data_IF_525957596086
#
_entry.id   IF_525957596086
#
_cell.length_a   1.000
_cell.length_b   1.000
_cell.length_c   1.000
_cell.angle_alpha   90.00
_cell.angle_beta   90.00
_cell.angle_gamma   90.00
#
_symmetry.space_group_name_H-M   'P 1'
#
loop_
_entity.id
_entity.type
_entity.pdbx_description
1 polymer ?
#
# COMPACT_ATOMS: atom_id res chain seq x y z
N UNK A 1 1.60 -25.88 33.76
CA UNK A 1 3.45 -26.54 33.58
C UNK A 1 2.78 -27.23 32.58
N UNK A 2 1.95 -28.21 31.77
CA UNK A 2 2.49 -28.83 30.93
C UNK A 2 2.09 -27.80 29.75
N UNK A 3 1.15 -27.00 30.01
CA UNK A 3 0.75 -25.79 28.50
C UNK A 3 2.01 -25.03 28.19
N UNK A 4 2.80 -24.86 29.33
CA UNK A 4 4.38 -24.14 28.76
C UNK A 4 5.27 -24.90 28.20
N UNK A 5 5.38 -26.30 28.54
CA UNK A 5 6.43 -26.79 27.75
C UNK A 5 5.66 -27.76 26.35
N UNK A 6 4.72 -27.76 26.18
CA UNK A 6 4.15 -27.42 24.59
C UNK A 6 3.98 -26.38 24.21
N UNK A 7 4.50 -25.32 24.45
CA UNK A 7 4.44 -24.07 24.05
C UNK A 7 5.85 -23.68 23.50
N UNK A 8 6.69 -23.63 24.64
CA UNK A 8 8.18 -23.91 24.13
C UNK A 8 8.67 -24.60 23.13
N UNK A 9 8.15 -26.25 23.16
CA UNK A 9 8.28 -26.92 22.10
C UNK A 9 7.99 -26.50 20.70
N UNK A 10 6.63 -26.24 20.72
CA UNK A 10 6.23 -25.56 19.40
C UNK A 10 7.14 -24.16 19.16
N UNK A 11 7.94 -23.66 20.14
CA UNK A 11 8.46 -21.94 19.75
C UNK A 11 10.10 -22.67 19.05
N UNK A 12 10.45 -23.58 19.31
CA UNK A 12 11.68 -24.19 19.08
C UNK A 12 11.15 -24.80 17.51
N UNK A 13 10.42 -25.30 16.92
CA UNK A 13 9.50 -25.59 15.88
C UNK A 13 9.37 -24.42 14.96
N UNK A 14 8.97 -24.06 15.03
CA UNK A 14 8.69 -22.21 14.53
C UNK A 14 10.30 -21.85 14.29
N UNK A 15 11.27 -21.81 15.03
CA UNK A 15 12.57 -21.04 14.89
C UNK A 15 13.00 -22.38 13.93
N UNK A 16 12.93 -23.66 13.74
CA UNK A 16 13.73 -24.48 12.85
C UNK A 16 12.47 -24.41 11.20
N UNK A 17 11.64 -24.62 11.43
CA UNK A 17 10.72 -23.85 10.25
C UNK A 17 11.04 -22.59 9.55
N UNK A 18 11.33 -21.27 10.09
CA UNK A 18 11.87 -20.20 9.40
C UNK A 18 13.85 -20.40 9.32
N UNK A 19 13.91 -20.67 10.49
CA UNK A 19 16.05 -20.13 9.97
C UNK A 19 16.46 -21.81 9.74
N UNK A 20 16.18 -23.06 9.79
CA UNK A 20 16.98 -24.05 9.69
C UNK A 20 17.75 -24.01 8.11
N UNK A 21 18.83 -24.56 8.26
CA UNK A 21 19.83 -25.30 6.91
C UNK A 21 19.14 -26.03 6.48
N UNK A 22 18.81 -27.33 7.90
CA UNK A 22 18.47 -28.50 6.89
C UNK A 22 16.88 -28.85 6.58
N UNK A 23 16.53 -29.30 5.44
CA UNK A 23 15.65 -29.23 4.60
C UNK A 23 14.75 -30.44 5.24
N UNK A 24 15.48 -31.89 6.13
CA UNK A 24 15.35 -32.42 7.07
C UNK A 24 14.16 -32.14 8.64
N UNK A 25 14.91 -31.02 8.41
CA UNK A 25 14.55 -30.52 9.77
C UNK A 25 13.28 -29.65 9.72
N UNK A 26 13.25 -28.83 8.63
CA UNK A 26 12.42 -27.95 8.32
C UNK A 26 10.72 -28.51 7.72
N UNK A 27 10.88 -29.88 6.89
CA UNK A 27 10.40 -30.54 6.39
C UNK A 27 9.53 -31.51 7.87
N UNK A 28 10.27 -31.60 8.66
CA UNK A 28 9.88 -32.16 9.57
C UNK A 28 8.82 -31.20 10.61
N UNK A 29 9.37 -29.87 11.12
CA UNK A 29 8.94 -28.55 11.92
C UNK A 29 7.28 -28.51 10.79
N UNK A 30 7.49 -28.30 9.51
CA UNK A 30 6.32 -28.04 8.61
C UNK A 30 5.15 -28.94 9.02
N UNK A 31 5.66 -30.15 9.02
CA UNK A 31 4.58 -31.58 8.74
C UNK A 31 4.37 -31.73 10.37
N UNK A 32 4.89 -31.07 11.40
CA UNK A 32 4.05 -31.11 12.79
C UNK A 32 3.41 -30.03 12.88
N UNK A 33 3.48 -28.49 12.29
CA UNK A 33 2.52 -27.23 12.54
C UNK A 33 1.32 -27.41 11.29
N UNK A 34 1.75 -28.00 10.55
CA UNK A 34 0.57 -27.87 9.14
C UNK A 34 -0.85 -27.78 9.74
N UNK A 35 -1.62 -28.73 10.98
CA UNK A 35 -2.91 -28.88 11.62
C UNK A 35 -2.40 -27.33 12.13
N UNK A 36 -2.23 -26.37 12.32
CA UNK A 36 -3.07 -25.02 12.76
C UNK A 36 -3.22 -24.22 11.43
N UNK A 37 -3.55 -24.99 10.02
CA UNK A 37 -3.25 -23.79 9.21
C UNK A 37 -4.71 -24.77 8.63
N UNK A 38 -4.62 -26.12 8.76
CA UNK A 38 -5.73 -26.81 8.41
C UNK A 38 -7.03 -27.02 9.13
N UNK A 39 -7.12 -27.09 10.28
CA UNK A 39 -8.09 -27.67 10.71
C UNK A 39 -8.39 -26.22 11.77
N UNK A 40 -9.74 -25.63 11.84
CA UNK A 40 -10.14 -24.61 12.44
C UNK A 40 -10.35 -24.82 13.82
N UNK A 41 -10.58 -25.76 14.18
CA UNK A 41 -10.23 -26.23 15.87
C UNK A 41 -9.23 -25.70 16.87
N UNK A 42 -8.15 -25.20 15.80
CA UNK A 42 -7.11 -24.71 16.27
C UNK A 42 -6.86 -23.30 16.29
N UNK A 43 -7.54 -22.64 16.18
CA UNK A 43 -7.94 -21.05 15.76
C UNK A 43 -7.80 -20.57 17.27
N UNK A 44 -8.65 -21.11 18.01
CA UNK A 44 -8.07 -20.89 19.61
C UNK A 44 -6.61 -20.69 20.10
N UNK A 45 -5.81 -21.99 19.73
CA UNK A 45 -4.68 -22.09 19.82
C UNK A 45 -4.09 -20.83 19.14
N UNK A 46 -4.12 -20.53 18.11
CA UNK A 46 -3.25 -19.73 17.41
C UNK A 46 -3.36 -18.17 17.94
N UNK A 47 -4.50 -18.06 18.91
CA UNK A 47 -4.89 -16.81 19.89
C UNK A 47 -4.05 -16.80 20.81
N UNK A 48 -3.99 -18.28 21.50
CA UNK A 48 -3.26 -18.38 22.79
C UNK A 48 -1.35 -18.36 22.10
N UNK A 49 -1.10 -18.62 21.12
CA UNK A 49 0.05 -18.40 20.67
C UNK A 49 0.08 -17.00 20.45
N UNK A 50 -0.52 -16.09 20.37
CA UNK A 50 -0.34 -14.79 20.00
C UNK A 50 -0.29 -14.12 21.18
N UNK A 51 -1.19 -14.64 22.15
CA UNK A 51 -1.01 -13.70 23.64
C UNK A 51 0.17 -14.49 24.72
N UNK A 52 0.65 -15.23 24.48
CA UNK A 52 1.69 -15.93 24.91
C UNK A 52 3.14 -15.98 24.83
N UNK A 53 3.49 -16.45 23.37
CA UNK A 53 4.27 -16.72 22.80
C UNK A 53 5.57 -15.72 23.00
N UNK A 54 6.62 -16.16 23.00
CA UNK A 54 7.82 -14.95 23.30
C UNK A 54 8.20 -14.69 22.21
N UNK A 55 8.42 -15.87 21.04
CA UNK A 55 9.43 -15.72 19.88
C UNK A 55 8.49 -15.05 19.12
N UNK A 56 9.27 -14.21 17.82
CA UNK A 56 8.03 -13.48 16.99
C UNK A 56 8.18 -14.74 15.78
N UNK A 57 8.29 -15.70 15.64
CA UNK A 57 8.49 -16.39 14.82
C UNK A 57 7.27 -17.50 14.85
N UNK A 58 6.84 -17.35 16.20
CA UNK A 58 5.56 -18.49 16.74
C UNK A 58 4.43 -17.41 16.48
N UNK A 59 4.99 -15.77 16.94
CA UNK A 59 3.90 -15.13 16.11
C UNK A 59 3.60 -15.14 14.64
N UNK A 60 4.28 -15.28 13.57
CA UNK A 60 4.25 -15.51 12.54
C UNK A 60 3.46 -16.56 12.25
N UNK A 61 3.87 -17.78 12.58
CA UNK A 61 3.29 -19.62 12.65
C UNK A 61 2.10 -19.20 12.80
N UNK A 62 1.48 -18.25 13.88
CA UNK A 62 0.06 -18.55 14.27
C UNK A 62 -1.04 -17.41 13.08
N UNK A 63 -0.45 -16.36 12.73
CA UNK A 63 -0.79 -15.13 12.19
C UNK A 63 -1.16 -16.14 10.88
N UNK A 64 0.26 -16.52 10.12
CA UNK A 64 0.29 -17.07 8.61
C UNK A 64 -0.90 -18.24 8.88
N UNK A 65 -0.97 -19.01 9.87
CA UNK A 65 -1.96 -20.35 9.63
C UNK A 65 -3.54 -19.97 9.74
N UNK A 66 -3.53 -18.70 10.44
CA UNK A 66 -4.97 -17.70 10.64
C UNK A 66 -5.24 -17.42 9.06
N UNK A 67 -4.26 -17.21 8.46
CA UNK A 67 -4.68 -16.13 7.14
C UNK A 67 -4.59 -17.53 5.79
N UNK A 68 -4.17 -18.35 6.22
CA UNK A 68 -4.58 -19.28 5.09
C UNK A 68 -5.86 -20.37 5.80
N UNK A 69 -6.43 -20.25 6.91
CA UNK A 69 -7.80 -21.02 7.19
C UNK A 69 -8.92 -19.89 6.84
N UNK A 70 -8.53 -18.71 6.71
CA UNK A 70 -9.74 -17.33 6.78
C UNK A 70 -9.49 -17.42 4.88
N UNK A 71 -8.46 -17.86 4.09
CA UNK A 71 -8.63 -17.88 2.91
C UNK A 71 -9.21 -19.07 2.22
N UNK A 72 -9.40 -20.00 3.01
CA UNK A 72 -10.45 -20.68 2.67
C UNK A 72 -11.43 -20.48 2.90
N UNK A 73 -11.99 -19.78 3.04
CA UNK A 73 -13.92 -19.37 3.14
C UNK A 73 -14.81 -20.45 3.70
N UNK A 74 -14.12 -21.28 4.43
CA UNK A 74 -14.71 -22.15 5.21
C UNK A 74 -15.62 -22.00 6.80
N UNK A 75 -14.62 -20.53 7.56
CA UNK A 75 -15.31 -20.50 8.68
C UNK A 75 -16.35 -19.19 8.57
N UNK A 76 -17.45 -19.21 9.45
CA UNK A 76 -18.47 -18.58 9.71
C UNK A 76 -18.27 -16.82 9.93
N UNK A 77 -19.19 -16.25 9.64
CA UNK A 77 -19.27 -14.87 9.63
C UNK A 77 -18.95 -14.47 10.94
N UNK A 78 -19.07 -14.69 11.93
CA UNK A 78 -18.99 -14.21 12.98
C UNK A 78 -17.43 -14.75 13.49
N UNK A 79 -17.33 -15.51 13.33
CA UNK A 79 -15.80 -16.39 13.58
C UNK A 79 -14.88 -15.30 13.08
N UNK A 80 -14.98 -14.85 11.76
CA UNK A 80 -14.28 -14.34 10.80
C UNK A 80 -14.12 -13.03 11.07
N UNK A 81 -15.09 -12.08 11.80
CA UNK A 81 -14.86 -10.96 12.73
C UNK A 81 -14.70 -10.82 14.40
N UNK A 82 -14.86 -12.19 15.01
CA UNK A 82 -13.95 -12.06 16.09
C UNK A 82 -12.65 -12.51 15.88
N UNK A 83 -12.47 -13.15 14.36
CA UNK A 83 -10.37 -13.12 14.14
C UNK A 83 -10.40 -11.54 13.95
N UNK A 84 -11.28 -11.16 13.20
CA UNK A 84 -10.16 -10.19 13.02
C UNK A 84 -10.37 -8.68 14.02
N UNK A 85 -11.52 -8.60 14.19
CA UNK A 85 -11.52 -7.84 15.71
C UNK A 85 -10.68 -7.91 16.74
N UNK A 86 -10.10 -9.54 16.92
CA UNK A 86 -9.23 -9.94 17.91
C UNK A 86 -7.91 -9.30 17.34
N UNK A 87 -7.85 -9.37 16.14
CA UNK A 87 -6.19 -8.95 15.31
C UNK A 87 -5.86 -7.71 15.41
N UNK A 88 -7.07 -6.73 15.10
CA UNK A 88 -6.74 -5.05 15.32
C UNK A 88 -6.87 -4.46 16.86
N UNK A 89 -7.05 -5.36 17.58
CA UNK A 89 -6.81 -5.23 19.15
C UNK A 89 -5.66 -5.37 19.77
N UNK A 90 -5.33 -6.53 18.88
CA UNK A 90 -3.85 -7.06 19.06
C UNK A 90 -2.45 -6.35 18.53
N UNK A 91 -2.79 -5.69 17.27
CA UNK A 91 -2.13 -4.46 16.83
C UNK A 91 -2.01 -3.29 17.75
N UNK A 92 -3.42 -3.11 17.74
CA UNK A 92 -3.26 -1.99 18.86
C UNK A 92 -2.78 -1.70 20.43
N UNK A 93 -2.75 -3.19 20.64
CA UNK A 93 -2.18 -3.27 21.94
C UNK A 93 -1.43 -3.65 22.48
N UNK A 94 -0.44 -4.35 21.40
CA UNK A 94 1.12 -5.35 21.29
C UNK A 94 2.10 -4.53 20.41
N UNK A 95 1.26 -4.29 19.13
CA UNK A 95 2.08 -3.92 18.04
C UNK A 95 3.39 -2.73 17.91
N UNK A 96 3.56 -1.90 18.65
CA UNK A 96 4.26 -1.33 18.81
C UNK A 96 5.89 -1.86 19.33
N UNK A 97 5.41 -3.25 20.24
CA UNK A 97 6.72 -4.04 20.71
C UNK A 97 6.79 -5.32 19.50
N UNK A 98 6.04 -5.30 18.58
CA UNK A 98 6.48 -6.43 17.73
C UNK A 98 7.67 -6.18 16.63
N UNK A 99 7.91 -7.69 15.85
CA UNK A 99 8.61 -7.11 14.94
C UNK A 99 8.31 -6.89 13.91
N UNK A 100 8.55 -6.25 12.51
CA UNK A 100 8.10 -5.35 11.62
C UNK A 100 7.53 -6.67 10.58
N UNK A 101 8.32 -7.47 10.26
CA UNK A 101 7.28 -8.56 10.20
C UNK A 101 5.93 -9.72 10.57
N UNK A 102 6.18 -9.53 11.66
CA UNK A 102 5.25 -10.06 12.27
C UNK A 102 3.80 -9.06 12.31
N UNK A 103 4.23 -7.98 12.34
CA UNK A 103 3.22 -6.40 11.82
C UNK A 103 2.33 -7.24 10.67
N UNK A 104 3.42 -6.41 9.52
CA UNK A 104 2.79 -7.02 8.46
C UNK A 104 2.10 -8.47 7.99
N UNK A 105 2.48 -9.53 8.30
CA UNK A 105 1.49 -10.84 8.84
C UNK A 105 0.26 -10.29 8.94
N UNK A 106 0.27 -9.74 10.47
CA UNK A 106 -1.19 -9.56 11.04
C UNK A 106 -1.97 -8.95 10.66
N UNK A 107 -1.57 -7.33 9.68
CA UNK A 107 -1.79 -6.49 8.79
C UNK A 107 -2.59 -7.30 7.87
N UNK A 108 -1.90 -8.42 7.26
CA UNK A 108 -2.18 -9.55 5.51
C UNK A 108 -3.51 -9.71 6.41
N UNK A 109 -3.26 -11.20 7.39
CA UNK A 109 -4.52 -11.35 7.70
C UNK A 109 -5.90 -10.17 7.78
N UNK A 110 -5.58 -9.35 8.59
CA UNK A 110 -6.65 -8.79 8.64
C UNK A 110 -7.82 -7.60 7.40
N UNK A 111 -6.36 -7.23 6.38
CA UNK A 111 -7.05 -7.30 5.32
C UNK A 111 -7.92 -8.12 4.40
N UNK A 112 -7.18 -9.47 4.71
CA UNK A 112 -7.67 -10.58 3.67
C UNK A 112 -9.60 -10.71 4.18
N UNK A 113 -9.55 -10.68 5.22
CA UNK A 113 -11.06 -11.19 5.80
C UNK A 113 -11.35 -9.88 5.69
N UNK A 114 -10.90 -8.58 5.63
CA UNK A 114 -11.85 -7.26 5.74
C UNK A 114 -12.38 -7.75 3.87
N UNK A 115 -11.35 -7.60 2.75
CA UNK A 115 -11.80 -7.87 1.81
C UNK A 115 -12.92 -9.09 1.46
N UNK A 116 -12.50 -10.25 2.07
CA UNK A 116 -13.65 -11.77 2.08
C UNK A 116 -14.81 -11.18 2.97
N UNK A 117 -14.78 -10.51 3.35
CA UNK A 117 -15.95 -10.15 4.32
C UNK A 117 -16.36 -8.54 3.89
N UNK A 118 -16.40 -7.81 3.13
CA UNK A 118 -16.76 -7.08 2.24
C UNK A 118 -17.99 -6.38 1.80
N UNK A 119 -18.66 -7.36 1.77
CA UNK A 119 -20.20 -7.44 0.94
C UNK A 119 -20.96 -8.49 2.35
N UNK A 120 -20.48 -9.35 3.23
CA UNK A 120 -20.85 -10.07 3.97
C UNK A 120 -21.84 -9.12 5.23
N UNK A 121 -20.62 -8.27 5.42
CA UNK A 121 -21.20 -7.46 6.99
C UNK A 121 -20.68 -5.89 6.57
N UNK A 122 -21.17 -4.85 7.00
CA UNK A 122 -20.85 -3.74 6.98
C UNK A 122 -19.91 -3.34 8.09
N UNK A 123 -19.48 -4.54 8.99
CA UNK A 123 -18.56 -4.56 10.46
C UNK A 123 -17.27 -4.70 9.69
N UNK A 124 -16.76 -5.61 8.36
CA UNK A 124 -16.07 -5.45 7.67
C UNK A 124 -15.46 -4.39 7.32
N UNK A 125 -16.22 -3.30 6.64
CA UNK A 125 -15.56 -2.22 6.54
C UNK A 125 -15.22 -0.96 7.26
N UNK A 126 -15.15 -1.41 8.40
CA UNK A 126 -14.58 -0.33 9.76
C UNK A 126 -13.39 -0.55 9.64
N UNK A 127 -12.45 -1.44 9.36
CA UNK A 127 -11.16 -1.64 9.14
C UNK A 127 -10.76 -0.30 8.73
N UNK A 128 -11.28 0.48 8.01
CA UNK A 128 -10.24 1.96 7.44
C UNK A 128 -10.59 3.00 8.57
N UNK A 129 -11.57 2.89 8.86
CA UNK A 129 -11.95 3.38 10.74
C UNK A 129 -10.96 3.44 11.50
N UNK A 130 -10.66 2.22 11.36
CA UNK A 130 -10.02 1.42 12.93
C UNK A 130 -8.46 2.39 12.36
N UNK A 131 -8.37 1.96 11.23
CA UNK A 131 -6.50 2.18 10.92
C UNK A 131 -6.59 3.23 10.98
N UNK A 132 -7.60 4.56 11.04
CA UNK A 132 -7.52 6.04 11.23
C UNK A 132 -7.10 6.40 12.48
N UNK A 133 -8.08 5.53 13.40
CA UNK A 133 -7.86 5.81 14.83
C UNK A 133 -6.25 5.32 15.16
N UNK A 134 -5.80 4.27 14.69
CA UNK A 134 -4.19 4.30 15.08
C UNK A 134 -3.34 5.70 14.54
N UNK A 135 -3.83 6.25 13.58
CA UNK A 135 -2.97 7.90 13.19
C UNK A 135 -3.34 8.91 14.23
N UNK A 136 -4.65 8.76 15.13
CA UNK A 136 -4.86 9.48 16.37
C UNK A 136 -4.28 8.97 17.27
N UNK A 137 -3.69 8.12 18.05
CA UNK A 137 -2.78 7.70 18.54
C UNK A 137 -1.65 8.47 19.25
N UNK A 138 -1.41 9.14 20.03
CA UNK A 138 -0.35 9.99 20.48
C UNK A 138 1.53 9.18 20.49
N UNK A 139 1.15 8.49 19.52
CA UNK A 139 2.45 7.19 19.66
C UNK A 139 2.99 6.98 17.86
N UNK A 140 3.83 7.52 17.64
CA UNK A 140 4.25 7.40 15.76
C UNK A 140 4.66 5.75 15.88
N UNK A 141 4.85 4.89 17.09
CA UNK A 141 4.71 3.29 15.61
C UNK A 141 3.16 2.82 15.96
N UNK A 142 1.98 3.95 17.04
CA UNK A 142 0.91 3.69 16.30
C UNK A 142 0.53 4.07 14.89
N UNK A 143 1.43 5.03 14.57
CA UNK A 143 0.97 5.79 13.53
C UNK A 143 1.29 4.90 12.39
N UNK A 144 2.65 4.95 12.42
CA UNK A 144 2.86 3.99 11.10
C UNK A 144 2.19 2.61 11.32
N UNK A 145 1.77 2.15 11.97
CA UNK A 145 0.60 1.05 11.93
C UNK A 145 -0.62 1.08 11.07
N UNK A 146 -0.99 1.98 11.32
CA UNK A 146 -2.41 2.74 11.15
C UNK A 146 -2.13 2.91 9.26
N UNK A 147 -0.72 3.55 8.95
CA UNK A 147 -0.26 3.51 7.92
C UNK A 147 0.05 2.80 7.09
N UNK A 148 0.35 1.40 8.08
CA UNK A 148 0.67 0.09 6.96
C UNK A 148 -0.78 -0.27 6.76
N UNK A 149 -1.60 -0.49 7.48
CA UNK A 149 -2.68 -0.90 7.45
C UNK A 149 -3.68 -0.45 6.20
N UNK A 150 -3.62 0.73 6.07
CA UNK A 150 -4.12 1.64 4.93
C UNK A 150 -3.26 0.93 3.43
N UNK A 151 -2.27 0.67 3.73
CA UNK A 151 -1.30 0.57 2.76
C UNK A 151 -1.51 -1.09 2.35
N UNK A 152 -1.17 -1.52 3.16
CA UNK A 152 -1.74 -3.03 2.61
C UNK A 152 -3.00 -3.04 1.96
N UNK A 153 -4.13 -2.85 3.06
CA UNK A 153 -5.64 -2.70 2.42
C UNK A 153 -5.60 -1.95 0.91
N UNK A 154 -4.99 -0.74 0.59
CA UNK A 154 -5.20 -0.36 -0.50
C UNK A 154 -4.74 -1.68 -2.07
N UNK A 155 -3.65 -2.16 -1.84
CA UNK A 155 -2.88 -3.53 -2.14
C UNK A 155 -3.74 -4.93 -2.37
N UNK A 156 -3.96 -5.04 -1.08
CA UNK A 156 -5.04 -6.05 -0.79
C UNK A 156 -6.65 -6.51 -1.84
N UNK A 157 -7.27 -5.09 -1.68
CA UNK A 157 -8.56 -4.24 -2.07
C UNK A 157 -7.79 -4.22 -4.18
N UNK A 158 -7.15 -3.84 -4.15
CA UNK A 158 -6.78 -3.69 -5.99
C UNK A 158 -6.31 -4.56 -6.37
N UNK A 159 -5.78 -5.77 -5.76
CA UNK A 159 -5.07 -7.47 -6.41
C UNK A 159 -6.18 -8.26 -6.65
N UNK A 160 -6.51 -9.10 -7.45
CA UNK A 160 -7.40 -10.24 -8.02
C UNK A 160 -7.06 -11.11 -6.45
N UNK A 161 -7.68 -11.88 -6.53
CA UNK A 161 -7.37 -13.31 -5.05
C UNK A 161 -8.14 -14.49 -5.98
N UNK A 162 -6.67 -14.96 -6.33
CA UNK A 162 -7.32 -16.53 -6.78
C UNK A 162 -8.42 -17.80 -6.12
N UNK A 163 -8.69 -17.25 -4.71
CA UNK A 163 -9.90 -17.89 -4.03
C UNK A 163 -11.01 -16.95 -4.31
N UNK A 164 -11.06 -15.86 -5.10
CA UNK A 164 -12.41 -15.24 -5.23
C UNK A 164 -13.01 -15.05 -6.81
N UNK A 165 -14.15 -15.09 -7.17
CA UNK A 165 -14.41 -15.15 -8.28
C UNK A 165 -13.71 -13.41 -9.08
N UNK A 166 -13.39 -13.11 -10.07
CA UNK A 166 -13.02 -11.99 -10.87
C UNK A 166 -13.98 -10.70 -10.57
N UNK A 167 -15.52 -11.15 -11.08
CA UNK A 167 -16.50 -10.24 -10.52
C UNK A 167 -17.01 -10.05 -9.69
N UNK A 168 -16.81 -10.55 -8.36
CA UNK A 168 -16.94 -10.55 -7.40
C UNK A 168 -15.66 -9.32 -6.48
N UNK A 169 -14.83 -9.91 -7.31
CA UNK A 169 -13.42 -8.70 -6.81
C UNK A 169 -13.36 -7.09 -7.37
N UNK A 170 -13.66 -7.00 -8.50
CA UNK A 170 -14.65 -6.08 -9.30
C UNK A 170 -15.27 -5.25 -8.79
N UNK A 171 -16.44 -6.29 -8.20
CA UNK A 171 -17.28 -5.31 -7.22
C UNK A 171 -16.92 -4.82 -5.78
N UNK A 172 -15.83 -5.32 -5.26
CA UNK A 172 -15.36 -4.99 -4.01
C UNK A 172 -14.45 -3.72 -4.45
N UNK A 173 -13.77 -3.88 -5.29
CA UNK A 173 -12.59 -2.95 -5.76
C UNK A 173 -13.23 -1.54 -5.88
N UNK A 174 -14.54 -1.32 -6.75
CA UNK A 174 -14.98 -0.70 -7.26
C UNK A 174 -16.13 0.25 -6.10
N UNK A 175 -16.51 -0.76 -5.18
CA UNK A 175 -17.22 -0.71 -3.83
C UNK A 175 -16.00 0.25 -3.02
N UNK A 176 -14.72 -0.37 -2.64
CA UNK A 176 -14.02 0.64 -2.14
C UNK A 176 -12.98 2.03 -2.60
N UNK A 177 -13.45 1.68 -3.93
CA UNK A 177 -12.53 2.93 -4.49
C UNK A 177 -13.78 4.16 -4.58
N UNK A 178 -14.81 3.77 -4.70
CA UNK A 178 -15.83 4.95 -4.31
C UNK A 178 -16.23 5.44 -3.05
N UNK A 179 -16.02 4.48 -1.82
CA UNK A 179 -15.76 4.62 -0.30
C UNK A 179 -15.21 5.44 0.20
N UNK A 180 -13.67 4.64 -0.39
CA UNK A 180 -12.65 5.02 0.79
C UNK A 180 -11.31 5.47 0.28
N UNK A 181 -11.24 5.01 -0.87
CA UNK A 181 -9.83 5.43 -1.66
C UNK A 181 -9.07 6.89 -1.65
N UNK A 182 -10.55 7.43 -1.72
CA UNK A 182 -9.92 9.35 -1.88
C UNK A 182 -9.58 10.09 -0.35
N UNK A 183 -10.04 9.24 0.38
CA UNK A 183 -10.08 9.37 2.01
C UNK A 183 -8.69 8.94 2.17
N UNK A 184 -7.93 7.73 1.67
CA UNK A 184 -6.68 6.94 2.08
C UNK A 184 -5.50 8.16 1.29
N UNK A 185 -6.12 8.32 -0.01
CA UNK A 185 -4.95 9.36 -0.73
C UNK A 185 -4.55 10.65 0.22
N UNK A 186 -5.90 10.95 0.95
CA UNK A 186 -6.01 12.82 1.14
C UNK A 186 -4.86 12.42 3.08
N UNK A 187 -4.98 11.01 3.27
CA UNK A 187 -4.23 10.89 4.63
C UNK A 187 -3.16 10.56 4.15
N UNK A 188 -2.13 9.86 2.77
CA UNK A 188 -1.41 9.95 2.46
C UNK A 188 -0.60 11.01 2.13
N UNK A 189 -1.39 12.21 1.20
CA UNK A 189 -0.73 13.54 1.75
C UNK A 189 -0.78 14.32 2.98
N UNK A 190 -1.94 13.77 3.97
CA UNK A 190 -1.49 14.54 4.78
C UNK A 190 0.00 14.47 6.42
N UNK A 191 0.07 12.94 6.03
CA UNK A 191 1.74 12.07 6.40
C UNK A 191 2.43 12.95 5.78
N UNK A 192 2.10 12.71 4.38
CA UNK A 192 3.62 13.89 3.86
C UNK A 192 4.49 14.46 4.10
N UNK A 193 2.83 15.79 4.12
CA UNK A 193 3.45 16.92 4.59
C UNK A 193 3.57 17.43 6.20
N UNK A 194 3.15 16.11 6.76
CA UNK A 194 3.73 15.88 8.53
C UNK A 194 5.17 15.93 8.89
N UNK A 195 5.19 14.40 7.82
CA UNK A 195 6.45 13.61 7.79
C UNK A 195 7.85 14.62 7.14
N UNK A 196 7.27 15.51 6.45
CA UNK A 196 8.35 16.06 5.64
C UNK A 196 9.56 16.98 6.15
N UNK A 197 9.76 17.32 7.74
CA UNK A 197 10.90 18.03 8.36
C UNK A 197 11.11 16.58 9.12
N UNK A 198 11.14 15.50 9.27
CA UNK A 198 12.06 14.39 9.84
C UNK A 198 12.34 13.89 8.81
N UNK A 199 13.71 13.43 9.33
CA UNK A 199 14.67 12.89 8.46
C UNK A 199 14.11 11.78 7.52
N UNK A 200 13.99 11.93 6.20
CA UNK A 200 13.85 10.51 5.15
C UNK A 200 14.50 9.44 5.62
N UNK A 201 14.13 8.90 6.81
CA UNK A 201 14.87 8.04 7.09
C UNK A 201 13.59 6.62 6.90
N UNK A 202 13.70 5.17 7.03
CA UNK A 202 12.96 4.24 6.20
C UNK A 202 11.54 4.78 6.66
N UNK A 203 11.40 5.58 7.15
CA UNK A 203 9.57 6.09 7.46
C UNK A 203 9.10 6.73 6.26
N UNK A 204 9.59 7.98 5.88
CA UNK A 204 9.41 8.84 4.68
C UNK A 204 8.45 8.17 3.49
N UNK A 205 8.94 6.44 3.51
CA UNK A 205 8.70 5.67 2.30
C UNK A 205 7.17 5.19 2.37
N UNK A 206 6.56 5.26 3.48
CA UNK A 206 4.70 4.60 4.03
C UNK A 206 3.83 5.55 3.30
N UNK A 207 3.97 6.94 3.84
CA UNK A 207 3.17 7.66 3.06
C UNK A 207 3.37 7.77 1.58
N UNK A 208 4.56 7.81 0.70
CA UNK A 208 4.48 7.82 -0.12
C UNK A 208 4.15 6.55 -1.36
N UNK A 209 4.81 5.49 -1.27
CA UNK A 209 4.37 4.02 -1.50
C UNK A 209 2.68 4.06 -1.34
N UNK A 210 2.05 4.61 -0.27
CA UNK A 210 0.49 4.62 0.12
C UNK A 210 0.19 6.09 -0.92
N UNK A 211 0.32 6.93 -0.97
CA UNK A 211 -0.03 7.72 -2.34
C UNK A 211 0.14 7.41 -3.49
N UNK A 212 0.86 6.46 -3.72
CA UNK A 212 1.55 5.63 -5.19
C UNK A 212 0.56 4.44 -5.27
N UNK A 213 0.70 4.00 -4.75
CA UNK A 213 -0.60 2.64 -4.67
C UNK A 213 -2.16 3.18 -4.70
N UNK A 214 -2.67 4.68 -3.91
CA UNK A 214 -3.51 4.98 -4.42
C UNK A 214 -3.97 5.58 -6.01
N UNK A 215 -3.18 6.21 -6.47
CA UNK A 215 -3.09 6.44 -8.09
C UNK A 215 -2.74 5.75 -8.99
N UNK A 216 -2.03 4.45 -8.42
CA UNK A 216 -2.01 3.30 -9.09
C UNK A 216 -3.09 2.13 -8.94
N UNK A 217 -3.96 3.32 -8.30
CA UNK A 217 -5.75 1.92 -7.93
C UNK A 217 -6.06 1.59 -9.45
N UNK A 218 -6.84 0.06 -9.68
CA UNK A 218 -7.73 -0.06 -11.23
C UNK A 218 -8.86 0.86 -11.09
N UNK A 219 -8.79 2.00 -12.07
CA UNK A 219 -9.65 2.75 -11.98
C UNK A 219 -10.96 2.42 -12.80
N UNK A 220 -10.52 1.78 -13.47
CA UNK A 220 -11.14 0.84 -15.15
C UNK A 220 -11.98 -0.17 -15.12
N UNK A 221 -11.26 -1.21 -13.93
CA UNK A 221 -11.78 -2.83 -14.14
C UNK A 221 -11.14 -3.43 -14.91
N UNK A 222 -9.82 -3.01 -15.15
CA UNK A 222 -8.87 -3.54 -16.45
C UNK A 222 -7.78 -3.77 -16.03
N UNK A 223 -7.06 -5.24 -15.80
CA UNK A 223 -5.66 -5.68 -15.32
C UNK A 223 -4.55 -4.78 -16.26
N UNK A 224 -3.59 -3.40 -15.19
CA UNK A 224 -3.05 -2.95 -15.85
C UNK A 224 -2.04 -3.75 -16.04
N UNK A 225 -1.51 -3.86 -17.14
CA UNK A 225 -0.15 -5.01 -17.80
C UNK A 225 1.22 -3.99 -17.46
N UNK A 226 1.71 -3.98 -16.03
CA UNK A 226 2.90 -3.55 -15.55
C UNK A 226 3.63 -3.59 -16.59
N UNK A 227 4.10 -4.54 -17.58
CA UNK A 227 4.52 -4.72 -18.33
C UNK A 227 4.76 -4.03 -19.70
N UNK A 228 3.79 -3.18 -19.82
CA UNK A 228 3.14 -2.38 -21.29
C UNK A 228 3.47 -1.40 -21.07
N UNK A 229 4.88 -0.78 -21.97
CA UNK A 229 5.04 0.48 -21.82
C UNK A 229 3.70 1.56 -22.04
N UNK A 230 2.75 1.11 -22.19
CA UNK A 230 1.54 2.02 -22.40
C UNK A 230 0.36 1.63 -20.81
N UNK A 231 1.05 2.68 -19.74
CA UNK A 231 0.26 3.08 -19.08
C UNK A 231 -0.65 3.83 -19.05
N UNK A 232 -2.16 3.24 -19.79
CA UNK A 232 -3.19 4.17 -20.26
C UNK A 232 -3.76 5.14 -19.68
N UNK A 233 -4.64 6.73 -19.98
CA UNK A 233 -4.87 7.39 -19.57
C UNK A 233 -5.67 6.96 -17.87
N UNK A 234 -5.33 7.40 -16.82
CA UNK A 234 -5.86 7.33 -15.35
C UNK A 234 -7.26 8.10 -15.21
N UNK A 235 -8.32 7.24 -15.14
CA UNK A 235 -9.94 7.68 -14.89
C UNK A 235 -10.24 7.81 -13.49
N UNK A 236 -9.85 8.73 -12.66
CA UNK A 236 -10.08 9.57 -11.32
C UNK A 236 -11.59 9.63 -11.40
N UNK A 237 -12.47 9.90 -9.94
CA UNK A 237 -13.63 10.07 -10.15
C UNK A 237 -13.80 11.51 -9.76
N UNK A 238 -15.04 12.17 -10.28
CA UNK A 238 -14.79 13.64 -10.16
C UNK A 238 -14.84 14.32 -8.83
N UNK A 239 -15.00 13.51 -7.72
CA UNK A 239 -14.43 13.71 -6.28
C UNK A 239 -13.47 13.82 -6.19
N UNK A 240 -12.12 13.30 -6.87
CA UNK A 240 -10.89 13.81 -6.99
C UNK A 240 -10.55 15.24 -7.29
N UNK A 241 -11.07 16.16 -7.73
CA UNK A 241 -10.90 17.04 -8.79
C UNK A 241 -10.37 18.24 -7.64
N UNK A 242 -10.87 18.70 -6.59
CA UNK A 242 -10.32 19.28 -5.48
C UNK A 242 -8.89 18.95 -5.04
N UNK A 243 -8.48 18.16 -4.93
CA UNK A 243 -6.77 17.60 -4.68
C UNK A 243 -6.31 18.05 -6.25
N UNK A 244 -6.19 17.67 -7.30
CA UNK A 244 -5.93 17.80 -8.73
C UNK A 244 -5.41 19.52 -8.84
N UNK A 245 -6.81 20.23 -8.43
CA UNK A 245 -6.73 21.73 -8.30
C UNK A 245 -5.86 22.07 -7.62
N UNK A 246 -5.65 21.83 -6.13
CA UNK A 246 -4.68 21.82 -5.19
C UNK A 246 -3.27 21.78 -5.89
N UNK A 247 -2.65 22.98 -5.70
CA UNK A 247 -1.08 22.87 -6.52
C UNK A 247 0.22 22.34 -5.38
N UNK A 248 -0.31 22.38 -3.70
CA UNK A 248 0.41 21.63 -2.98
C UNK A 248 0.68 20.18 -3.10
N UNK A 249 -0.81 19.71 -4.11
CA UNK A 249 -0.79 18.41 -4.74
C UNK A 249 0.35 17.90 -5.22
N UNK A 250 0.61 18.69 -6.20
CA UNK A 250 1.82 18.27 -7.39
C UNK A 250 3.12 18.65 -6.33
N UNK A 251 3.50 20.07 -5.49
CA UNK A 251 4.41 20.75 -4.95
C UNK A 251 5.39 19.37 -4.04
N UNK A 252 4.36 18.49 -2.98
CA UNK A 252 4.84 17.56 -2.34
C UNK A 252 5.72 16.25 -3.14
N UNK A 253 5.01 15.72 -4.27
CA UNK A 253 5.59 14.96 -4.64
C UNK A 253 7.43 15.37 -5.33
N UNK A 254 7.45 16.66 -6.01
CA UNK A 254 8.37 17.83 -6.28
C UNK A 254 9.51 17.58 -5.11
N UNK A 255 8.60 17.84 -4.37
CA UNK A 255 9.81 18.54 -2.92
C UNK A 255 10.21 17.04 -2.11
N UNK A 256 9.63 15.67 -2.07
CA UNK A 256 10.31 14.63 -2.21
C UNK A 256 10.92 13.68 -3.06
N UNK A 257 10.97 14.57 -4.57
CA UNK A 257 11.82 14.34 -5.67
C UNK A 257 13.28 14.56 -4.99
N UNK A 258 13.21 16.13 -4.45
CA UNK A 258 14.71 16.57 -3.78
C UNK A 258 15.04 16.28 -2.58
N UNK A 259 14.52 15.00 -2.38
CA UNK A 259 14.77 14.62 -1.22
C UNK A 259 16.01 13.19 -1.66
N UNK A 260 17.20 13.51 -1.15
CA UNK A 260 18.33 12.99 -1.77
C UNK A 260 18.60 11.43 -1.54
N UNK A 261 17.49 10.88 -1.69
CA UNK A 261 17.49 9.12 -1.34
C UNK A 261 16.58 8.84 -2.59
N UNK A 262 17.52 7.40 -3.36
CA UNK A 262 17.60 7.29 -4.64
C UNK A 262 15.91 6.61 -4.64
N UNK A 263 15.29 6.04 -3.47
CA UNK A 263 13.74 5.30 -3.01
C UNK A 263 12.93 6.23 -3.40
N UNK A 264 13.10 7.11 -2.22
CA UNK A 264 12.16 8.38 -2.07
C UNK A 264 12.39 9.10 -3.55
N UNK A 265 13.19 9.22 -4.39
CA UNK A 265 12.96 10.24 -5.38
C UNK A 265 12.37 9.49 -6.39
N UNK A 266 12.06 8.20 -6.75
CA UNK A 266 11.82 7.35 -7.78
C UNK A 266 10.55 7.48 -7.72
N UNK A 267 10.05 6.41 -5.99
CA UNK A 267 8.58 6.68 -6.03
C UNK A 267 7.75 8.22 -6.24
N UNK A 268 8.23 9.07 -5.73
CA UNK A 268 8.06 10.34 -6.03
C UNK A 268 7.74 10.81 -7.94
N UNK A 269 8.69 10.35 -7.84
CA UNK A 269 8.71 10.87 -10.12
C UNK A 269 7.48 10.04 -10.67
N UNK A 270 7.30 8.41 -9.48
CA UNK A 270 5.91 7.38 -10.18
C UNK A 270 4.67 7.98 -9.95
N UNK A 271 4.37 8.85 -8.58
CA UNK A 271 3.52 10.15 -8.98
C UNK A 271 2.78 10.75 -9.64
N UNK A 272 4.03 11.33 -9.77
CA UNK A 272 4.09 12.77 -10.84
C UNK A 272 4.06 11.98 -12.27
N UNK A 273 4.28 10.78 -12.51
CA UNK A 273 3.97 9.79 -13.80
C UNK A 273 2.08 10.16 -13.56
N UNK A 274 1.93 9.72 -12.42
CA UNK A 274 0.38 8.76 -12.67
C UNK A 274 -0.39 10.10 -12.63
N UNK A 275 -0.25 11.20 -11.66
CA UNK A 275 -0.86 12.63 -11.74
C UNK A 275 -0.89 12.89 -13.49
N UNK A 276 0.54 12.94 -14.10
CA UNK A 276 0.35 13.37 -15.62
C UNK A 276 -0.72 12.58 -16.38
N UNK A 277 -0.42 11.68 -16.07
CA UNK A 277 -1.32 10.24 -16.37
C UNK A 277 -2.59 10.33 -16.54
N UNK A 278 -3.26 11.49 -15.86
CA UNK A 278 -4.57 12.03 -15.55
C UNK A 278 -5.42 12.53 -16.24
N UNK A 279 -6.55 11.64 -16.97
CA UNK A 279 -7.53 12.18 -18.07
C UNK A 279 -7.79 13.62 -17.95
N UNK A 280 -7.80 14.78 -18.93
CA UNK A 280 -8.54 15.55 -19.44
C UNK A 280 -9.25 16.12 -19.24
N UNK A 281 -10.17 14.84 -18.74
CA UNK A 281 -11.60 15.29 -18.57
C UNK A 281 -12.25 15.32 -17.15
N UNK A 282 -11.07 15.45 -16.42
CA UNK A 282 -11.29 15.21 -15.08
C UNK A 282 -11.55 16.98 -14.92
N UNK A 283 -11.21 17.60 -15.56
CA UNK A 283 -10.53 19.30 -15.60
C UNK A 283 -12.46 19.80 -16.68
N UNK A 284 -12.82 20.42 -15.93
CA UNK A 284 -14.22 20.78 -16.19
C UNK A 284 -13.87 21.99 -16.54
N UNK A 285 -12.69 22.76 -15.97
CA UNK A 285 -12.92 24.38 -16.62
C UNK A 285 -11.45 24.61 -17.24
N UNK A 286 -11.03 25.51 -18.24
CA UNK A 286 -9.62 25.21 -18.65
C UNK A 286 -8.90 26.39 -17.96
N UNK A 287 -9.02 27.79 -17.25
CA UNK A 287 -7.81 27.66 -15.91
C UNK A 287 -7.48 26.78 -15.12
N UNK A 288 -8.46 26.32 -14.59
CA UNK A 288 -7.78 24.97 -13.45
C UNK A 288 -6.89 23.68 -14.34
N UNK A 289 -7.50 23.44 -15.26
CA UNK A 289 -6.52 22.47 -16.64
C UNK A 289 -5.01 23.34 -16.67
N UNK A 290 -5.09 24.82 -17.23
CA UNK A 290 -3.96 25.28 -17.22
C UNK A 290 -2.87 25.61 -15.93
N UNK A 291 -3.48 25.55 -15.24
CA UNK A 291 -2.75 26.15 -13.71
C UNK A 291 -2.23 24.54 -13.15
N UNK A 292 -2.82 23.63 -13.26
CA UNK A 292 -2.43 22.18 -13.07
C UNK A 292 -1.05 21.89 -13.96
N UNK A 293 -1.53 22.13 -15.02
CA UNK A 293 -0.07 21.70 -16.26
C UNK A 293 0.80 22.70 -16.25
N UNK A 294 0.85 23.46 -16.17
CA UNK A 294 1.68 24.79 -15.46
C UNK A 294 2.34 24.86 -14.66
N UNK A 295 1.96 24.12 -13.80
CA UNK A 295 2.88 23.60 -12.50
C UNK A 295 3.85 22.17 -12.64
N UNK A 296 3.06 21.09 -13.57
CA UNK A 296 3.88 19.84 -13.43
C UNK A 296 4.83 20.37 -14.41
N UNK A 297 4.65 21.18 -15.59
CA UNK A 297 5.25 21.52 -16.44
C UNK A 297 7.17 22.13 -15.92
N UNK A 298 6.65 23.29 -15.23
CA UNK A 298 7.39 23.85 -14.15
C UNK A 298 8.25 23.55 -13.53
N UNK A 299 7.51 22.34 -13.02
CA UNK A 299 8.55 21.35 -11.85
C UNK A 299 9.49 20.28 -12.61
N UNK A 300 9.00 19.95 -13.71
CA UNK A 300 9.58 19.19 -14.92
C UNK A 300 10.60 19.59 -15.59
N UNK A 301 10.74 20.86 -15.57
CA UNK A 301 11.38 21.71 -16.43
C UNK A 301 12.75 21.84 -15.10
N UNK A 302 12.70 22.36 -13.89
CA UNK A 302 13.69 22.29 -12.74
C UNK A 302 14.25 21.58 -12.62
N UNK A 303 13.61 19.93 -13.05
CA UNK A 303 14.27 18.77 -12.95
C UNK A 303 15.45 18.62 -13.97
N UNK A 304 15.05 18.71 -15.04
CA UNK A 304 15.67 19.15 -16.36
C UNK A 304 16.93 19.98 -16.41
N UNK A 305 16.84 20.98 -16.02
CA UNK A 305 17.73 21.99 -16.07
C UNK A 305 18.51 21.69 -14.98
N UNK A 306 18.25 21.49 -13.70
CA UNK A 306 19.26 21.05 -12.67
C UNK A 306 20.06 20.05 -13.01
N UNK A 307 19.34 18.66 -13.71
CA UNK A 307 20.12 17.43 -13.65
C UNK A 307 19.89 16.61 -12.19
N UNK A 308 19.28 17.08 -11.52
CA UNK A 308 18.85 16.57 -9.67
C UNK A 308 18.65 15.13 -10.64
N UNK A 309 19.19 14.21 -9.30
CA UNK A 309 19.01 12.91 -9.56
C UNK A 309 18.65 11.98 -10.92
N UNK A 310 18.98 12.81 -11.99
CA UNK A 310 19.08 12.06 -13.53
C UNK A 310 19.84 11.14 -13.72
N UNK A 311 21.69 11.36 -13.00
CA UNK A 311 22.28 10.18 -12.84
C UNK A 311 21.89 8.70 -12.86
N UNK A 312 21.23 8.73 -11.69
CA UNK A 312 20.13 7.60 -11.74
C UNK A 312 19.87 6.86 -12.39
N UNK A 313 19.54 5.65 -13.07
CA UNK A 313 18.66 4.56 -14.00
C UNK A 313 17.57 5.27 -13.47
N UNK A 314 17.08 4.70 -12.93
CA UNK A 314 15.85 4.79 -12.37
C UNK A 314 14.78 5.98 -12.28
N UNK A 315 15.71 7.05 -11.75
CA UNK A 315 14.93 8.13 -11.67
C UNK A 315 14.95 8.76 -13.36
N UNK A 316 15.88 8.42 -13.91
CA UNK A 316 16.21 8.68 -15.63
C UNK A 316 14.71 7.85 -16.11
N UNK A 317 14.83 6.77 -16.22
CA UNK A 317 13.45 6.21 -16.94
C UNK A 317 12.42 6.69 -16.22
N UNK A 318 11.99 7.31 -15.21
CA UNK A 318 10.56 7.52 -14.67
C UNK A 318 10.87 8.89 -14.96
N UNK A 319 11.96 9.91 -15.05
CA UNK A 319 11.62 11.03 -15.54
C UNK A 319 11.86 11.01 -17.20
N UNK A 320 11.94 9.83 -17.79
CA UNK A 320 11.50 9.58 -19.18
C UNK A 320 9.93 9.33 -19.36
N UNK A 321 9.08 8.59 -18.47
CA UNK A 321 7.75 8.30 -18.79
C UNK A 321 6.90 9.46 -18.09
N UNK A 322 7.31 10.25 -17.78
CA UNK A 322 6.94 11.48 -17.70
C UNK A 322 6.82 12.58 -18.45
N UNK A 323 7.88 12.84 -19.23
CA UNK A 323 8.13 13.33 -20.67
C UNK A 323 6.62 12.92 -21.64
N UNK A 324 7.12 10.96 -21.68
CA UNK A 324 5.90 10.67 -22.74
C UNK A 324 4.20 10.93 -22.34
N UNK A 325 4.38 10.81 -20.71
CA UNK A 325 2.84 11.68 -20.71
C UNK A 325 2.28 12.93 -21.12
N UNK A 326 3.33 13.61 -21.05
CA UNK A 326 2.69 15.03 -21.73
C UNK A 326 2.65 14.86 -22.86
N UNK A 327 3.47 14.46 -23.75
CA UNK A 327 3.43 14.21 -25.21
C UNK A 327 2.21 13.79 -25.99
N UNK A 328 1.46 12.39 -25.06
CA UNK A 328 0.47 11.51 -24.76
C UNK A 328 -0.88 12.33 -24.34
N UNK A 329 -0.82 12.96 -23.16
CA UNK A 329 -2.09 13.59 -22.76
C UNK A 329 -2.66 14.82 -23.09
N UNK A 330 -1.33 15.96 -23.51
CA UNK A 330 -1.21 17.19 -23.57
C UNK A 330 -0.78 17.25 -24.90
N UNK A 331 -1.40 17.97 -26.15
CA UNK A 331 -1.33 18.09 -27.65
C UNK A 331 0.11 19.24 -27.28
N UNK A 332 0.96 18.37 -28.56
CA UNK A 332 2.19 19.47 -28.98
C UNK A 332 2.56 20.85 -28.42
N UNK A 333 1.77 21.46 -29.02
CA UNK A 333 1.48 23.38 -28.70
C UNK A 333 2.02 23.60 -27.49
N UNK A 334 2.09 22.41 -26.15
CA UNK A 334 2.05 23.28 -24.89
C UNK A 334 3.66 22.59 -24.76
N UNK A 335 4.08 21.67 -25.76
CA UNK A 335 5.85 21.20 -25.66
C UNK A 335 6.23 22.18 -26.35
N UNK A 336 5.40 23.02 -27.10
CA UNK A 336 6.39 24.63 -27.91
C UNK A 336 6.88 25.85 -27.09
N UNK A 337 6.66 25.74 -25.45
CA UNK A 337 6.79 26.49 -24.62
C UNK A 337 8.51 25.89 -24.35
N UNK A 338 8.38 24.29 -24.33
CA UNK A 338 9.67 23.70 -24.07
C UNK A 338 10.85 24.05 -25.41
N UNK A 339 10.51 24.61 -26.31
CA UNK A 339 11.15 24.32 -27.77
C UNK A 339 12.26 25.84 -27.56
N UNK A 340 11.97 26.82 -26.82
CA UNK A 340 13.46 27.81 -26.19
C UNK A 340 14.16 27.32 -25.24
N UNK A 341 14.09 26.10 -24.55
CA UNK A 341 15.28 25.35 -23.93
C UNK A 341 15.41 24.02 -24.42
N UNK A 342 14.79 22.70 -24.82
CA UNK A 342 15.61 22.04 -25.58
C UNK A 342 16.16 21.37 -26.42
N UNK A 343 17.04 22.85 -27.08
CA UNK A 343 18.47 22.77 -27.95
C UNK A 343 19.18 21.77 -27.42
N UNK A 344 19.11 20.94 -26.03
CA UNK A 344 20.61 20.76 -25.61
C UNK A 344 20.02 19.33 -25.48
N UNK A 345 19.13 18.53 -25.86
CA UNK A 345 18.63 17.11 -25.88
C UNK A 345 18.42 16.49 -27.03
N UNK A 346 18.86 16.86 -28.11
CA UNK A 346 19.12 16.25 -29.59
C UNK A 346 20.65 16.70 -30.12
N UNK A 347 21.69 16.79 -29.10
CA UNK A 347 23.09 16.57 -29.84
C UNK A 347 23.98 15.82 -28.50
#
# INVERSE_FOLDING_TARGET
MQSMESLAQLEVLCEKLYNSRDSAERAHAESTLKCFSENSEYISQCQYILDNASTPYALMLASSSLLKQVSDRSLSLMLRLDIRNYVINYLGTRGPKLQNFVIVSLIQLVCRITKFGWFDDDRFRETVKEATDFLGLASQDHYFIGLKILNNLVTEMNQPNPAMPLTLHRKIAGSFKDQFLLQIFQISLTSLNQLKSEAPDDFGHIPLDLALKCLSFDFVGSPVDESSEEFGTVQLPASWRPLLQDPSTLQIFFDYYKVNDIRVSKEALECLVRLASVRRSIFVEDPARSQFLSHLMLGTKEILLTGQGLADHDNYHEFCRLLGRFKVNYQVAILFLFRHNLSFIIS
#
